data_IF_678263370774
#
_entry.id   IF_678263370774
#
_cell.length_a   1.000
_cell.length_b   1.000
_cell.length_c   1.000
_cell.angle_alpha   90.00
_cell.angle_beta   90.00
_cell.angle_gamma   90.00
#
_symmetry.space_group_name_H-M   'P 1'
#
loop_
_entity.id
_entity.type
_entity.pdbx_description
1 polymer ?
#
# COMPACT_ATOMS: atom_id res chain seq x y z
N UNK A 1 -5.90 -25.27 -5.25
CA UNK A 1 -5.41 -25.96 -5.92
C UNK A 1 -4.15 -26.14 -5.46
N UNK A 2 -3.45 -27.08 -4.93
CA UNK A 2 -1.91 -27.34 -4.23
C UNK A 2 -0.82 -26.50 -4.76
N UNK A 3 0.33 -25.74 -4.16
CA UNK A 3 1.12 -25.44 -3.92
C UNK A 3 2.14 -26.00 -4.88
N UNK A 4 3.15 -26.41 -5.79
CA UNK A 4 4.01 -26.77 -6.21
C UNK A 4 5.08 -26.27 -6.11
N UNK A 5 6.12 -26.73 -4.74
CA UNK A 5 7.22 -26.13 -4.58
C UNK A 5 8.10 -26.25 -5.56
N UNK A 6 8.74 -24.93 -5.87
CA UNK A 6 10.43 -24.86 -6.61
C UNK A 6 10.48 -25.21 -7.92
N UNK A 7 9.22 -24.77 -9.08
CA UNK A 7 9.57 -25.01 -10.37
C UNK A 7 10.34 -23.53 -10.90
N UNK A 8 11.47 -22.86 -10.22
CA UNK A 8 12.22 -21.52 -10.70
C UNK A 8 12.14 -21.49 -12.62
N UNK A 9 11.75 -22.63 -13.51
CA UNK A 9 11.81 -22.71 -14.92
C UNK A 9 10.75 -21.50 -15.00
N UNK A 10 9.64 -22.32 -14.71
CA UNK A 10 8.21 -21.37 -14.84
C UNK A 10 8.22 -19.80 -14.35
N UNK A 11 8.66 -20.02 -13.36
CA UNK A 11 8.57 -18.53 -12.52
C UNK A 11 9.53 -17.40 -13.42
N UNK A 12 10.71 -18.15 -13.71
CA UNK A 12 11.50 -17.12 -14.44
C UNK A 12 10.94 -17.18 -16.01
N UNK A 13 9.84 -17.75 -16.47
CA UNK A 13 8.92 -17.74 -17.70
C UNK A 13 8.09 -16.66 -17.50
N UNK A 14 7.59 -16.88 -16.66
CA UNK A 14 6.65 -15.70 -15.96
C UNK A 14 6.85 -14.79 -15.84
N UNK A 15 7.98 -14.55 -14.89
CA UNK A 15 8.64 -13.17 -15.05
C UNK A 15 8.85 -12.22 -16.35
N UNK A 16 9.92 -13.14 -17.47
CA UNK A 16 10.07 -12.80 -18.60
C UNK A 16 8.46 -12.30 -19.60
N UNK A 17 7.69 -13.10 -19.56
CA UNK A 17 6.19 -12.68 -19.69
C UNK A 17 5.62 -11.55 -19.40
N UNK A 18 5.90 -11.25 -17.92
CA UNK A 18 5.20 -10.02 -17.03
C UNK A 18 6.44 -9.11 -18.26
N UNK A 19 7.52 -9.00 -18.01
CA UNK A 19 8.58 -8.19 -18.48
C UNK A 19 8.20 -7.59 -20.02
N UNK A 20 7.76 -8.88 -20.89
CA UNK A 20 7.60 -8.56 -22.05
C UNK A 20 6.16 -8.11 -22.38
N UNK A 21 5.35 -8.09 -21.91
CA UNK A 21 4.03 -7.72 -22.01
C UNK A 21 4.12 -6.25 -21.94
N UNK A 22 3.66 -5.68 -23.19
CA UNK A 22 3.36 -4.22 -23.23
C UNK A 22 1.91 -4.05 -23.62
N UNK A 23 1.91 -2.62 -23.25
CA UNK A 23 0.06 -2.39 -23.73
C UNK A 23 -0.03 -2.42 -25.29
N UNK A 24 1.02 -2.10 -26.02
CA UNK A 24 0.51 -1.52 -27.42
C UNK A 24 -0.94 -1.30 -27.63
N UNK A 25 -1.83 -2.15 -28.41
CA UNK A 25 -2.87 -1.32 -29.23
C UNK A 25 -3.84 -2.49 -28.51
N UNK A 26 -3.51 -3.06 -27.18
CA UNK A 26 -4.52 -3.60 -26.25
C UNK A 26 -5.53 -2.53 -25.68
N UNK A 27 -6.75 -2.53 -24.91
CA UNK A 27 -7.60 -2.12 -24.64
C UNK A 27 -6.96 -2.14 -22.82
N UNK A 28 -6.48 -0.63 -22.53
CA UNK A 28 -6.16 -1.02 -20.69
C UNK A 28 -6.69 -2.32 -19.60
N UNK A 29 -8.51 -2.02 -19.90
CA UNK A 29 -8.84 -3.22 -19.10
C UNK A 29 -8.28 -4.64 -19.62
N UNK A 30 -7.92 -5.15 -20.97
CA UNK A 30 -7.34 -6.01 -21.56
C UNK A 30 -6.12 -6.31 -21.02
N UNK A 31 -5.40 -5.21 -21.03
CA UNK A 31 -3.98 -5.15 -20.77
C UNK A 31 -3.77 -5.45 -19.14
N UNK A 32 -4.33 -4.89 -18.31
CA UNK A 32 -4.72 -5.45 -17.01
C UNK A 32 -5.17 -6.36 -16.67
N UNK A 33 -6.07 -7.31 -17.26
CA UNK A 33 -6.39 -8.54 -17.00
C UNK A 33 -5.54 -9.44 -17.53
N UNK A 34 -4.61 -9.36 -18.19
CA UNK A 34 -3.55 -9.94 -19.21
C UNK A 34 -2.21 -10.14 -18.08
N UNK A 35 -2.04 -8.68 -17.67
CA UNK A 35 -1.13 -8.41 -16.27
C UNK A 35 -1.31 -9.35 -15.24
N UNK A 36 -2.33 -8.82 -14.52
CA UNK A 36 -3.02 -9.45 -13.67
C UNK A 36 -3.15 -10.81 -13.07
N UNK A 37 -3.90 -12.09 -14.39
CA UNK A 37 -3.63 -12.88 -14.65
C UNK A 37 -2.11 -13.35 -14.64
N UNK A 38 -0.94 -13.05 -14.91
CA UNK A 38 0.23 -13.16 -15.18
C UNK A 38 0.97 -12.92 -13.95
N UNK A 39 0.83 -12.09 -12.97
CA UNK A 39 0.83 -11.85 -11.63
C UNK A 39 0.20 -13.21 -10.59
N UNK A 40 -0.81 -13.06 -10.94
CA UNK A 40 -1.67 -14.47 -9.94
C UNK A 40 -1.01 -16.04 -10.19
N UNK A 41 -0.80 -15.98 -11.61
CA UNK A 41 -0.10 -16.98 -12.18
C UNK A 41 1.67 -17.20 -11.05
N UNK A 42 2.01 -16.25 -11.35
CA UNK A 42 3.74 -15.99 -10.70
C UNK A 42 3.47 -16.56 -9.49
N UNK A 43 2.69 -15.98 -8.84
CA UNK A 43 2.36 -16.08 -7.19
C UNK A 43 2.10 -17.15 -6.67
N UNK A 44 1.69 -18.02 -7.60
CA UNK A 44 1.07 -19.60 -7.33
C UNK A 44 2.46 -20.30 -7.76
N UNK A 45 3.77 -19.82 -8.47
CA UNK A 45 4.74 -20.21 -7.90
C UNK A 45 6.08 -20.00 -7.21
N UNK A 46 5.78 -18.73 -6.52
CA UNK A 46 6.62 -18.17 -5.53
C UNK A 46 6.21 -18.85 -3.72
N UNK A 47 7.08 -19.61 -3.57
CA UNK A 47 6.94 -20.02 -2.01
C UNK A 47 6.83 -18.39 -1.07
N UNK A 48 5.58 -18.39 -0.69
CA UNK A 48 5.81 -17.26 0.51
C UNK A 48 6.70 -17.77 1.03
N UNK A 49 7.57 -16.86 1.46
CA UNK A 49 9.11 -16.89 2.64
C UNK A 49 8.74 -15.53 3.09
N UNK A 50 8.57 -15.07 4.43
CA UNK A 50 8.33 -14.13 5.16
C UNK A 50 9.83 -13.65 5.43
N UNK A 51 10.30 -13.28 4.96
CA UNK A 51 11.61 -12.47 5.16
C UNK A 51 12.46 -12.08 6.33
N UNK A 52 11.39 -12.08 7.48
CA UNK A 52 11.95 -11.67 8.99
C UNK A 52 10.74 -12.67 10.27
N UNK A 53 11.50 -13.79 10.66
CA UNK A 53 10.68 -14.28 11.54
C UNK A 53 10.46 -13.87 12.96
N UNK A 54 11.12 -13.08 12.98
CA UNK A 54 11.51 -12.00 14.21
C UNK A 54 10.21 -11.16 14.29
N UNK A 55 9.91 -10.37 12.99
CA UNK A 55 8.49 -9.40 13.21
C UNK A 55 7.23 -10.11 12.48
N UNK A 56 7.11 -11.67 12.25
CA UNK A 56 6.01 -12.10 12.35
C UNK A 56 5.40 -12.77 13.67
N UNK A 57 6.55 -13.00 14.42
CA UNK A 57 5.83 -13.50 15.51
C UNK A 57 5.87 -12.08 16.37
N UNK A 58 6.56 -10.71 15.97
CA UNK A 58 5.92 -9.71 17.43
C UNK A 58 4.73 -8.94 16.71
N UNK A 59 4.49 -8.68 15.41
CA UNK A 59 2.79 -8.90 15.15
C UNK A 59 2.37 -10.18 15.36
N UNK A 60 2.37 -11.13 15.78
CA UNK A 60 1.74 -12.30 15.92
C UNK A 60 1.34 -11.98 17.26
N UNK A 61 2.64 -11.25 18.42
CA UNK A 61 2.17 -11.07 20.18
C UNK A 61 1.71 -9.79 20.05
N UNK A 62 1.81 -8.79 18.88
CA UNK A 62 0.84 -7.76 19.10
C UNK A 62 -0.17 -8.04 18.72
N UNK A 63 -1.13 -8.16 17.82
CA UNK A 63 -2.12 -9.20 17.22
C UNK A 63 -3.05 -9.82 18.51
N UNK A 64 -2.37 -10.65 18.75
CA UNK A 64 -2.46 -11.56 20.18
C UNK A 64 -3.08 -10.67 21.46
N UNK A 65 -2.79 -9.82 21.50
CA UNK A 65 -2.42 -9.11 22.82
C UNK A 65 -4.10 -7.89 22.52
N UNK A 66 -4.18 -7.84 21.50
CA UNK A 66 -5.56 -6.76 21.47
C UNK A 66 -7.08 -7.78 21.35
N UNK A 67 -7.96 -7.07 22.30
CA UNK A 67 -9.28 -8.05 22.40
C UNK A 67 -9.86 -7.21 21.76
N UNK A 68 -10.49 -8.01 20.84
CA UNK A 68 -12.35 -7.67 19.90
C UNK A 68 -12.60 -7.00 18.92
N UNK A 69 -12.86 -7.28 17.78
CA UNK A 69 -13.02 -7.20 16.36
C UNK A 69 -12.12 -7.38 15.53
N UNK A 70 -12.45 -7.75 13.68
CA UNK A 70 -11.43 -8.24 13.17
C UNK A 70 -10.77 -6.64 12.76
N UNK A 71 -9.38 -6.77 12.96
CA UNK A 71 -8.54 -5.72 12.54
C UNK A 71 -8.35 -6.08 10.78
N UNK A 72 -8.63 -4.99 10.32
CA UNK A 72 -8.41 -5.23 8.44
C UNK A 72 -7.27 -4.45 8.39
N UNK A 73 -6.53 -5.47 7.58
CA UNK A 73 -5.26 -4.89 6.77
C UNK A 73 -5.47 -4.69 5.54
N UNK A 74 -4.89 -3.80 4.52
CA UNK A 74 -4.70 -3.26 3.69
C UNK A 74 -3.54 -2.66 3.42
N UNK A 75 -3.01 -3.89 2.06
CA UNK A 75 -1.85 -3.91 1.56
C UNK A 75 -1.42 -3.23 0.06
N UNK A 76 -0.92 -1.65 -0.19
CA UNK A 76 -0.63 -1.90 -1.67
C UNK A 76 0.66 -1.55 -1.78
N UNK A 77 1.46 -2.12 -3.05
CA UNK A 77 2.43 -2.54 -3.74
C UNK A 77 2.33 -1.18 -4.86
N UNK A 78 3.33 -0.52 -4.83
CA UNK A 78 3.63 0.32 -6.16
C UNK A 78 5.35 0.23 -6.18
N UNK A 79 5.20 -0.47 -7.70
CA UNK A 79 6.83 -0.53 -8.08
C UNK A 79 7.08 0.30 -9.31
N UNK A 80 8.62 0.67 -9.27
CA UNK A 80 9.13 1.35 -10.20
C UNK A 80 9.83 0.54 -10.89
N UNK A 81 9.64 1.67 -12.19
CA UNK A 81 10.85 0.47 -13.22
C UNK A 81 12.52 0.96 -13.69
N UNK A 82 12.22 1.66 -12.43
CA UNK A 82 13.65 2.20 -12.68
C UNK A 82 14.36 2.56 -11.07
N UNK A 83 15.43 2.39 -11.12
CA UNK A 83 16.11 2.73 -9.69
C UNK A 83 15.77 4.01 -9.06
N UNK A 84 15.93 4.39 -7.94
CA UNK A 84 15.15 5.61 -7.41
C UNK A 84 16.84 6.62 -7.25
N UNK A 85 16.73 7.71 -7.88
CA UNK A 85 17.58 8.45 -7.58
C UNK A 85 18.38 8.76 -6.13
N UNK A 86 19.41 8.50 -5.47
CA UNK A 86 19.62 8.92 -4.69
C UNK A 86 19.60 10.46 -3.98
N UNK A 87 19.97 11.67 -4.95
CA UNK A 87 19.94 12.60 -4.70
C UNK A 87 18.30 12.91 -4.54
N UNK A 88 17.28 12.71 -5.22
CA UNK A 88 16.05 13.20 -5.59
C UNK A 88 15.50 13.06 -3.76
N UNK A 89 14.49 13.39 -3.65
CA UNK A 89 13.58 13.79 -2.57
C UNK A 89 13.07 12.52 -2.24
N UNK A 90 12.51 11.34 -2.69
CA UNK A 90 12.52 10.26 -2.88
C UNK A 90 13.38 9.37 -2.01
N UNK A 91 14.76 9.56 -2.98
CA UNK A 91 16.32 8.67 -2.06
C UNK A 91 16.43 9.09 -1.36
N UNK A 92 16.30 10.26 -0.90
CA UNK A 92 16.60 11.14 0.62
C UNK A 92 15.66 10.65 1.88
N UNK A 93 13.95 10.05 1.34
CA UNK A 93 13.11 9.44 2.57
C UNK A 93 13.16 8.02 2.31
N UNK A 94 13.50 7.60 1.30
CA UNK A 94 13.91 6.01 1.13
C UNK A 94 15.25 5.77 2.34
N UNK A 95 16.55 6.26 2.01
CA UNK A 95 17.53 6.37 2.80
C UNK A 95 17.72 7.17 4.38
N UNK A 96 16.56 7.63 4.45
CA UNK A 96 16.73 8.68 5.53
C UNK A 96 16.37 8.38 6.97
N UNK A 97 15.92 8.94 7.93
CA UNK A 97 15.59 8.58 9.39
C UNK A 97 14.03 8.44 9.67
N UNK A 98 13.45 8.10 10.43
CA UNK A 98 12.16 7.89 10.55
C UNK A 98 11.81 9.39 10.97
N UNK A 99 12.17 10.19 11.84
CA UNK A 99 11.94 11.22 12.18
C UNK A 99 11.82 12.60 10.93
N UNK A 100 12.84 11.82 9.84
CA UNK A 100 12.62 12.30 8.38
C UNK A 100 11.19 11.94 7.64
N UNK A 101 11.43 10.84 7.62
CA UNK A 101 10.04 10.25 7.07
C UNK A 101 8.76 10.59 7.94
N UNK A 102 8.48 10.57 8.86
CA UNK A 102 7.63 11.25 9.74
C UNK A 102 7.03 12.70 9.28
N UNK A 103 8.03 13.33 8.95
CA UNK A 103 7.82 14.70 8.88
C UNK A 103 7.43 15.30 7.14
N UNK A 104 7.14 13.76 6.40
CA UNK A 104 7.53 14.22 4.97
C UNK A 104 6.55 13.27 4.47
N UNK A 105 5.95 12.12 4.90
CA UNK A 105 5.00 11.26 4.24
C UNK A 105 3.74 12.11 4.20
N UNK A 106 3.02 12.39 3.16
CA UNK A 106 2.08 12.61 2.47
C UNK A 106 1.04 11.92 2.22
N UNK A 107 -0.39 12.24 2.60
CA UNK A 107 -1.46 11.31 1.98
C UNK A 107 -2.33 12.54 1.46
N UNK A 108 -2.98 12.02 0.64
CA UNK A 108 -3.86 12.90 -0.14
C UNK A 108 -5.32 12.18 0.01
N UNK A 109 -6.11 12.44 0.70
CA UNK A 109 -7.47 11.42 0.70
C UNK A 109 -8.43 12.43 -0.46
N UNK A 110 -9.16 11.59 -1.22
CA UNK A 110 -10.93 12.48 -1.97
C UNK A 110 -11.65 11.14 -1.61
N UNK A 111 -13.17 11.54 -1.10
CA UNK A 111 -14.29 10.83 -1.27
C UNK A 111 -14.75 11.17 -2.74
N UNK A 112 -14.73 10.47 -3.60
CA UNK A 112 -15.56 10.39 -5.48
C UNK A 112 -17.12 10.80 -5.01
N UNK A 113 -17.03 9.38 -4.84
CA UNK A 113 -18.68 9.14 -4.51
C UNK A 113 -18.68 8.52 -2.89
N UNK A 114 -20.05 8.94 -2.82
CA UNK A 114 -20.37 8.48 -1.32
C UNK A 114 -21.04 9.52 -0.43
N UNK A 115 -21.43 9.04 0.79
CA UNK A 115 -22.38 9.95 1.58
C UNK A 115 -21.73 11.39 2.38
N UNK A 116 -22.11 12.73 2.16
CA UNK A 116 -21.73 13.83 2.36
C UNK A 116 -21.16 13.91 3.70
N UNK A 117 -21.69 13.13 4.73
CA UNK A 117 -21.04 12.86 6.17
C UNK A 117 -19.56 12.74 6.00
N UNK A 118 -19.01 11.42 5.69
CA UNK A 118 -18.14 10.47 4.80
C UNK A 118 -17.14 11.82 4.60
N UNK A 119 -17.49 12.64 3.64
CA UNK A 119 -16.99 13.56 2.10
C UNK A 119 -16.23 14.63 4.08
N UNK A 120 -17.30 14.96 4.33
CA UNK A 120 -16.78 16.21 5.24
C UNK A 120 -16.26 15.23 6.54
N UNK A 121 -15.92 14.51 6.80
CA UNK A 121 -15.37 13.66 7.69
C UNK A 121 -13.87 13.35 7.41
N UNK A 122 -13.93 13.37 5.79
CA UNK A 122 -12.51 12.84 5.71
C UNK A 122 -11.74 14.07 5.00
N UNK A 123 -12.34 14.89 4.37
CA UNK A 123 -11.85 16.21 3.88
C UNK A 123 -11.29 15.70 2.57
N UNK A 124 -11.18 17.17 1.93
CA UNK A 124 -10.02 17.01 0.36
C UNK A 124 -8.76 17.50 0.82
N UNK A 125 -8.24 17.78 1.86
CA UNK A 125 -7.00 18.22 2.48
C UNK A 125 -5.68 17.10 2.42
N UNK A 126 -4.63 17.71 2.37
CA UNK A 126 -3.43 16.70 2.67
C UNK A 126 -3.50 16.60 3.99
N UNK A 127 -2.82 15.57 4.45
CA UNK A 127 -2.50 15.35 5.61
C UNK A 127 -0.66 14.89 6.10
N UNK A 128 -0.02 14.97 6.78
CA UNK A 128 1.56 14.67 6.87
C UNK A 128 0.98 13.15 7.73
N UNK A 129 0.76 11.80 7.60
CA UNK A 129 0.55 10.71 8.05
C UNK A 129 1.03 10.34 9.11
N UNK A 130 2.72 10.51 8.97
CA UNK A 130 3.51 10.16 9.52
C UNK A 130 3.58 11.33 11.06
N UNK A 131 2.99 12.36 10.99
CA UNK A 131 2.46 13.02 12.63
C UNK A 131 1.55 13.11 12.48
N UNK A 132 0.29 12.33 12.09
CA UNK A 132 -0.97 12.26 12.40
C UNK A 132 -1.49 10.88 13.31
N UNK A 133 -0.63 9.44 12.72
CA UNK A 133 -0.77 8.36 13.20
C UNK A 133 1.02 7.80 13.15
N UNK A 134 0.51 6.39 13.80
CA UNK A 134 2.12 5.61 14.08
C UNK A 134 2.61 5.26 12.53
N UNK A 135 3.50 5.22 12.19
CA UNK A 135 4.40 4.77 10.71
C UNK A 135 5.70 3.99 11.31
N UNK A 136 5.65 2.42 11.24
CA UNK A 136 6.98 1.49 11.38
C UNK A 136 7.63 1.66 9.97
N UNK A 137 8.54 2.05 10.07
CA UNK A 137 9.56 1.55 8.39
C UNK A 137 10.34 0.68 8.66
N UNK A 138 10.30 -0.39 7.41
CA UNK A 138 11.30 -1.33 6.91
C UNK A 138 11.59 -1.19 5.58
N UNK A 139 12.99 -0.84 5.34
CA UNK A 139 14.30 -0.98 4.63
C UNK A 139 14.56 -2.08 4.31
N UNK A 140 14.51 -1.91 3.27
CA UNK A 140 15.69 -3.32 2.66
C UNK A 140 16.10 -3.46 1.47
N UNK A 141 16.88 -3.93 0.61
CA UNK A 141 17.62 -3.50 -0.60
C UNK A 141 17.07 -2.75 -1.48
N UNK A 142 15.79 -3.88 -1.63
CA UNK A 142 14.91 -3.18 -2.93
C UNK A 142 13.55 -2.81 -2.97
N UNK A 143 12.86 -2.87 -1.36
CA UNK A 143 12.11 -1.99 -1.10
C UNK A 143 11.79 -0.99 0.13
N UNK A 144 11.56 -0.18 0.59
CA UNK A 144 10.57 0.41 1.69
C UNK A 144 9.24 -0.24 2.05
N UNK A 145 8.70 -0.77 2.86
CA UNK A 145 7.82 -0.72 3.60
C UNK A 145 7.63 0.51 4.38
N UNK A 146 6.05 0.46 4.82
CA UNK A 146 5.34 1.73 5.53
C UNK A 146 4.50 1.07 6.12
N UNK A 147 4.93 0.41 7.36
CA UNK A 147 3.35 0.15 8.04
C UNK A 147 2.64 1.28 8.81
N UNK A 148 1.35 1.91 8.99
CA UNK A 148 0.80 2.87 8.93
C UNK A 148 -0.77 2.18 10.16
N UNK A 149 -0.44 2.64 11.25
CA UNK A 149 -1.31 2.03 12.59
C UNK A 149 -2.25 3.25 12.54
N UNK A 150 -3.42 3.26 12.32
CA UNK A 150 -4.65 4.17 12.17
C UNK A 150 -5.37 4.15 13.43
N UNK A 151 -4.93 3.00 14.39
CA UNK A 151 -5.55 2.66 15.05
C UNK A 151 -4.50 3.50 16.56
N UNK A 152 -3.59 4.46 15.62
CA UNK A 152 -2.92 4.86 17.24
C UNK A 152 -3.08 6.26 17.53
N UNK A 153 -4.26 6.83 16.64
CA UNK A 153 -4.81 8.21 16.77
C UNK A 153 -6.18 8.08 16.97
N UNK A 154 -7.02 8.45 17.99
CA UNK A 154 -8.21 8.70 18.38
C UNK A 154 -9.46 9.40 16.84
N UNK A 155 -8.59 10.37 16.75
CA UNK A 155 -9.09 11.01 15.48
C UNK A 155 -8.80 10.40 14.27
N UNK A 156 -8.01 9.36 14.10
CA UNK A 156 -7.94 8.63 12.63
C UNK A 156 -9.14 7.35 12.94
N UNK A 157 -9.18 6.99 14.16
CA UNK A 157 -9.89 6.00 14.58
C UNK A 157 -11.48 6.42 14.14
N UNK A 158 -11.70 7.35 14.86
CA UNK A 158 -12.96 8.08 14.55
C UNK A 158 -13.52 8.27 12.95
N UNK A 159 -12.52 8.49 11.59
CA UNK A 159 -12.50 8.70 10.60
C UNK A 159 -12.94 7.30 10.32
N UNK A 160 -11.87 6.38 10.26
CA UNK A 160 -11.87 5.45 10.23
C UNK A 160 -12.97 3.90 10.43
N UNK A 161 -13.44 4.27 11.07
CA UNK A 161 -15.02 4.03 12.01
C UNK A 161 -15.87 4.22 11.34
N UNK A 162 -15.93 5.41 10.77
CA UNK A 162 -17.16 6.27 9.66
C UNK A 162 -17.29 5.90 8.46
N UNK A 163 -16.02 5.69 8.19
CA UNK A 163 -15.88 5.34 6.74
C UNK A 163 -15.93 3.65 5.89
N UNK A 164 -15.66 2.97 7.24
CA UNK A 164 -15.85 1.74 7.70
C UNK A 164 -17.41 1.19 7.32
N UNK A 165 -18.85 2.16 8.22
CA UNK A 165 -19.38 1.61 8.18
C UNK A 165 -20.51 1.84 6.47
N UNK A 166 -19.87 2.35 6.24
CA UNK A 166 -20.21 3.03 4.36
C UNK A 166 -19.36 2.73 3.47
N UNK A 167 -18.59 1.63 3.40
CA UNK A 167 -16.89 1.46 2.97
C UNK A 167 -17.69 0.69 1.24
N UNK A 168 -19.14 -0.19 1.24
CA UNK A 168 -19.61 -0.97 0.29
C UNK A 168 -20.10 0.04 -0.33
N UNK A 169 -20.18 1.50 -0.23
CA UNK A 169 -21.21 2.24 -0.50
C UNK A 169 -20.27 4.02 -1.21
N UNK A 170 -18.82 4.23 -1.11
CA UNK A 170 -17.96 5.04 -1.34
C UNK A 170 -17.55 4.51 -2.52
N UNK A 171 -16.50 5.71 -3.42
CA UNK A 171 -15.40 5.55 -3.99
C UNK A 171 -14.76 6.55 -3.38
N UNK A 172 -13.13 6.26 -2.83
CA UNK A 172 -12.22 6.75 -2.32
C UNK A 172 -10.99 6.74 -3.20
N UNK A 173 -10.58 7.92 -3.46
CA UNK A 173 -8.96 8.02 -4.35
C UNK A 173 -7.97 8.55 -3.01
N UNK A 174 -7.08 7.95 -3.18
CA UNK A 174 -5.92 7.56 -2.02
C UNK A 174 -4.37 8.00 -3.24
N UNK A 175 -3.81 9.77 -2.65
CA UNK A 175 -2.66 9.71 -3.64
C UNK A 175 -1.47 9.80 -2.00
N UNK A 176 -0.28 9.79 -2.56
CA UNK A 176 0.72 9.26 -2.04
C UNK A 176 1.97 10.08 -2.15
N UNK A 177 2.24 10.86 -1.26
CA UNK A 177 3.59 11.88 -1.71
C UNK A 177 4.50 11.96 -0.98
N UNK A 178 5.49 12.33 -1.10
CA UNK A 178 6.51 13.13 0.05
C UNK A 178 6.35 14.88 0.10
N UNK A 179 6.06 15.51 1.58
CA UNK A 179 6.07 16.40 1.39
C UNK A 179 7.26 17.47 1.27
N UNK A 180 7.73 18.10 0.23
CA UNK A 180 8.89 19.14 0.12
C UNK A 180 8.35 19.98 0.94
N UNK A 181 9.50 20.69 1.66
CA UNK A 181 9.66 21.50 2.60
C UNK A 181 10.85 22.72 1.97
N UNK A 182 12.03 22.82 1.05
CA UNK A 182 12.83 23.45 0.04
C UNK A 182 12.07 23.29 -1.10
N UNK A 183 12.47 24.69 -1.56
CA UNK A 183 12.04 25.05 -2.82
C UNK A 183 12.74 24.35 -3.93
N UNK A 184 13.77 23.53 -3.76
CA UNK A 184 14.58 22.73 -4.63
C UNK A 184 14.06 21.29 -4.09
N UNK A 185 13.43 21.49 -3.27
CA UNK A 185 12.18 20.03 -3.36
C UNK A 185 11.06 19.82 -4.47
N UNK A 186 11.00 21.39 -4.63
CA UNK A 186 9.35 21.29 -5.30
C UNK A 186 9.89 20.78 -7.28
N UNK A 187 9.00 20.90 -7.99
CA UNK A 187 7.49 19.97 -7.13
C UNK A 187 7.82 18.89 -6.66
N UNK A 188 6.43 18.38 -5.35
CA UNK A 188 5.90 17.81 -5.30
C UNK A 188 5.39 16.65 -5.94
N UNK A 189 5.89 15.08 -6.18
CA UNK A 189 6.04 14.51 -7.03
C UNK A 189 4.36 12.85 -6.24
N UNK A 190 3.62 12.93 -7.04
CA UNK A 190 3.24 11.77 -6.50
C UNK A 190 3.94 10.18 -6.91
N UNK A 191 3.65 9.85 -5.53
CA UNK A 191 4.75 8.46 -5.38
C UNK A 191 3.70 7.00 -6.12
N UNK A 192 2.40 6.84 -5.68
CA UNK A 192 1.48 6.19 -5.91
C UNK A 192 0.12 6.52 -5.63
N UNK A 193 -1.14 6.18 -6.30
CA UNK A 193 -2.00 6.53 -6.38
C UNK A 193 -3.20 4.71 -6.29
N UNK A 194 -4.13 5.19 -5.32
CA UNK A 194 -5.23 4.19 -5.35
C UNK A 194 -6.76 4.28 -5.18
N UNK A 195 -7.68 3.95 -6.35
CA UNK A 195 -9.31 3.93 -6.10
C UNK A 195 -9.94 2.66 -5.53
N UNK A 196 -10.14 2.79 -4.08
CA UNK A 196 -11.25 2.22 -3.83
C UNK A 196 -12.23 2.11 -4.08
N UNK A 197 -13.20 1.57 -4.72
CA UNK A 197 -14.14 1.05 -4.98
C UNK A 197 -15.39 0.68 -4.05
N UNK A 198 -16.42 0.97 -3.59
CA UNK A 198 -17.05 -0.14 -2.70
C UNK A 198 -16.38 -1.17 -2.27
N UNK A 199 -15.21 -1.21 -1.50
CA UNK A 199 -14.84 -2.22 -0.81
C UNK A 199 -15.54 -3.14 0.02
N UNK A 200 -15.82 -4.39 0.03
CA UNK A 200 -16.43 -5.43 0.62
C UNK A 200 -15.30 -6.14 1.53
N UNK A 201 -15.96 -5.90 3.08
CA UNK A 201 -15.36 -6.18 4.08
C UNK A 201 -14.99 -7.86 4.51
N UNK A 202 -16.24 -8.36 4.07
CA UNK A 202 -16.62 -9.74 4.39
C UNK A 202 -15.80 -10.85 3.22
N UNK A 203 -14.87 -9.88 1.98
CA UNK A 203 -14.38 -10.81 1.03
C UNK A 203 -12.84 -10.32 1.74
N UNK A 204 -12.02 -10.08 2.69
CA UNK A 204 -11.29 -9.93 3.49
C UNK A 204 -10.47 -11.44 3.72
N UNK A 205 -9.52 -11.91 3.40
CA UNK A 205 -8.88 -13.84 3.98
C UNK A 205 -8.19 -13.31 5.41
N UNK A 206 -8.03 -14.26 5.82
CA UNK A 206 -7.22 -14.23 6.53
C UNK A 206 -5.78 -14.20 6.50
N UNK A 207 -4.66 -13.39 7.38
CA UNK A 207 -3.55 -13.69 6.86
C UNK A 207 -3.14 -14.24 7.27
N UNK A 208 -2.76 -15.51 6.22
CA UNK A 208 -2.01 -16.90 6.58
C UNK A 208 -0.91 -16.60 6.37
N UNK A 209 0.11 -17.25 7.68
CA UNK A 209 1.91 -16.92 7.68
C UNK A 209 2.58 -18.04 7.46
#
# INVERSE_FOLDING_TARGET
MYSQKGNAVEAHELRKKIRGLDQKDHSLAVYYAELSGLWQELDYYKSFQAICSKDAIMFQQSAEKVPARPNYSMVLYYAADRPVNKNSLLGKFVDGSDMFRDSRFKLIPRIVEGYWMVKRAVGTKACILGKAVTCEYLRQDNFLEIDVDIGSSSVARSVITLVLGYVTSIVVDLAILIEAKEEVELPEYILGTVRLNRVKLDSAVPFEV
#
